data_IF_005689102543
#
_entry.id   IF_005689102543
#
_cell.length_a   1.000
_cell.length_b   1.000
_cell.length_c   1.000
_cell.angle_alpha   90.00
_cell.angle_beta   90.00
_cell.angle_gamma   90.00
#
_symmetry.space_group_name_H-M   'P 1'
#
loop_
_entity.id
_entity.type
_entity.pdbx_description
1 polymer ?
#
# COMPACT_ATOMS: atom_id res chain seq x y z
N UNK A 1 14.45 -17.22 14.08
CA UNK A 1 14.42 -15.85 12.95
C UNK A 1 16.01 -16.45 12.17
N UNK A 2 15.48 -16.83 10.83
CA UNK A 2 16.90 -16.97 9.95
C UNK A 2 17.70 -15.95 10.00
N UNK A 3 19.13 -16.31 10.09
CA UNK A 3 19.96 -15.17 10.20
C UNK A 3 20.11 -15.05 8.57
N UNK A 4 19.90 -13.95 8.24
CA UNK A 4 20.05 -13.61 6.39
C UNK A 4 21.67 -13.86 6.55
N UNK A 5 22.09 -14.37 5.26
CA UNK A 5 23.64 -14.31 5.26
C UNK A 5 23.82 -13.24 3.93
N UNK A 6 25.53 -13.09 4.49
CA UNK A 6 26.04 -11.80 4.24
C UNK A 6 25.84 -11.32 2.37
N UNK A 7 25.37 -12.58 1.48
CA UNK A 7 25.05 -12.18 0.16
C UNK A 7 24.34 -11.71 0.06
N UNK A 8 22.79 -12.47 0.48
CA UNK A 8 21.44 -11.77 0.84
C UNK A 8 21.56 -10.59 1.40
N UNK A 9 22.37 -9.83 2.47
CA UNK A 9 22.51 -8.45 2.46
C UNK A 9 22.70 -7.48 1.45
N UNK A 10 23.75 -8.23 0.80
CA UNK A 10 24.66 -6.98 0.14
C UNK A 10 23.92 -6.63 -0.81
N UNK A 11 22.67 -8.01 -2.11
CA UNK A 11 21.77 -8.08 -2.58
C UNK A 11 20.70 -7.01 -2.06
N UNK A 12 20.37 -7.39 -0.73
CA UNK A 12 18.93 -6.25 -0.34
C UNK A 12 19.32 -4.49 -0.64
N UNK A 13 20.39 -4.17 0.06
CA UNK A 13 21.07 -3.24 0.05
C UNK A 13 21.21 -2.77 -1.41
N UNK A 14 21.82 -3.34 -2.50
CA UNK A 14 21.76 -2.46 -3.97
C UNK A 14 20.43 -2.62 -4.29
N UNK A 15 19.17 -3.04 -3.79
CA UNK A 15 18.31 -3.24 -4.23
C UNK A 15 17.67 -1.93 -4.07
N UNK A 16 17.93 -1.51 -2.67
CA UNK A 16 17.23 -0.46 -1.52
C UNK A 16 17.84 0.34 -2.45
N UNK A 17 19.24 0.89 -2.74
CA UNK A 17 19.80 2.20 -3.48
C UNK A 17 19.62 2.25 -4.73
N UNK A 18 19.15 1.03 -5.19
CA UNK A 18 18.81 1.61 -6.50
C UNK A 18 17.26 1.77 -6.74
N UNK A 19 16.28 1.40 -5.73
CA UNK A 19 15.09 2.26 -5.52
C UNK A 19 15.50 3.44 -5.16
N UNK A 20 16.03 3.89 -3.76
CA UNK A 20 15.98 5.49 -3.66
C UNK A 20 16.76 6.21 -5.10
N UNK A 21 17.62 5.63 -5.75
CA UNK A 21 18.27 6.10 -6.80
C UNK A 21 17.19 6.93 -7.84
N UNK A 22 16.32 5.54 -7.98
CA UNK A 22 15.03 5.88 -9.39
C UNK A 22 13.81 6.67 -8.55
N UNK A 23 14.12 6.93 -7.44
CA UNK A 23 12.65 8.27 -6.54
C UNK A 23 13.51 9.21 -6.49
N UNK A 24 14.65 9.13 -6.39
CA UNK A 24 15.60 10.53 -6.33
C UNK A 24 15.56 10.87 -7.75
N UNK A 25 15.46 10.55 -9.12
CA UNK A 25 15.55 11.21 -10.43
C UNK A 25 14.12 11.91 -10.47
N UNK A 26 12.98 11.20 -9.98
CA UNK A 26 11.31 11.84 -10.16
C UNK A 26 11.49 12.79 -9.90
N UNK A 27 10.66 13.97 -10.74
CA UNK A 27 9.96 15.05 -10.27
C UNK A 27 9.54 15.13 -8.84
N UNK A 28 8.93 16.40 -8.45
CA UNK A 28 8.42 16.38 -7.02
C UNK A 28 6.90 16.20 -7.25
N UNK A 29 6.15 16.70 -8.31
CA UNK A 29 4.77 16.69 -9.07
C UNK A 29 4.64 15.13 -9.11
N UNK A 30 5.66 14.09 -9.63
CA UNK A 30 5.50 12.94 -10.08
C UNK A 30 5.33 12.07 -8.64
N UNK A 31 6.51 12.47 -7.73
CA UNK A 31 6.19 11.82 -6.20
C UNK A 31 4.99 12.12 -5.41
N UNK A 32 4.82 13.38 -5.91
CA UNK A 32 3.26 13.72 -5.01
C UNK A 32 2.47 13.13 -5.41
N UNK A 33 2.00 12.33 -6.89
CA UNK A 33 0.85 11.82 -7.34
C UNK A 33 1.12 10.43 -6.93
N UNK A 34 2.36 10.14 -6.26
CA UNK A 34 2.45 8.44 -6.24
C UNK A 34 1.18 8.14 -5.15
N UNK A 35 0.89 8.78 -3.87
CA UNK A 35 0.22 9.10 -2.77
C UNK A 35 -1.36 8.42 -3.68
N UNK A 36 -1.85 9.42 -4.55
CA UNK A 36 -2.98 8.92 -5.47
C UNK A 36 -3.32 7.61 -6.27
N UNK A 37 -2.35 7.69 -6.87
CA UNK A 37 -2.10 6.01 -7.88
C UNK A 37 -2.41 5.08 -6.97
N UNK A 38 -1.35 5.05 -5.48
CA UNK A 38 -1.42 3.77 -4.73
C UNK A 38 -2.54 3.63 -4.14
N UNK A 39 -3.21 5.04 -3.51
CA UNK A 39 -4.79 4.84 -3.29
C UNK A 39 -5.48 4.24 -3.90
N UNK A 40 -5.62 4.79 -5.15
CA UNK A 40 -6.80 3.94 -6.45
C UNK A 40 -6.51 2.50 -6.31
N UNK A 41 -5.13 2.47 -6.79
CA UNK A 41 -4.27 0.68 -6.50
C UNK A 41 -5.40 -0.11 -6.00
N UNK A 42 -5.16 0.21 -4.51
CA UNK A 42 -5.36 -0.06 -3.81
C UNK A 42 -6.79 -0.14 -2.89
N UNK A 43 -7.76 0.31 -3.62
CA UNK A 43 -9.27 0.58 -4.05
C UNK A 43 -9.59 -0.59 -4.79
N UNK A 44 -8.95 -0.90 -6.03
CA UNK A 44 -9.20 -1.52 -7.06
C UNK A 44 -8.72 -3.04 -6.54
N UNK A 45 -7.87 -3.55 -5.51
CA UNK A 45 -7.57 -4.57 -5.05
C UNK A 45 -8.66 -4.94 -4.14
N UNK A 46 -9.57 -4.02 -3.21
CA UNK A 46 -10.18 -4.37 -2.61
C UNK A 46 -11.58 -4.81 -3.45
N UNK A 47 -11.92 -3.95 -4.16
CA UNK A 47 -12.82 -4.39 -5.15
C UNK A 47 -12.69 -5.63 -5.87
N UNK A 48 -11.84 -6.38 -6.11
CA UNK A 48 -11.09 -7.39 -6.84
C UNK A 48 -11.70 -8.44 -5.87
N UNK A 49 -10.78 -8.02 -4.64
CA UNK A 49 -11.10 -9.00 -3.65
C UNK A 49 -12.69 -9.03 -3.03
N UNK A 50 -13.63 -7.85 -3.34
CA UNK A 50 -14.78 -8.07 -2.48
C UNK A 50 -15.68 -8.87 -3.65
N UNK A 51 -15.18 -8.71 -5.05
CA UNK A 51 -15.85 -9.59 -6.66
C UNK A 51 -15.54 -11.29 -5.78
N UNK A 52 -14.40 -11.50 -5.38
CA UNK A 52 -13.58 -12.95 -5.53
C UNK A 52 -14.51 -13.56 -4.19
N UNK A 53 -14.60 -12.77 -3.09
CA UNK A 53 -15.58 -13.04 -1.84
C UNK A 53 -17.18 -13.21 -2.11
N UNK A 54 -17.64 -13.13 -3.36
CA UNK A 54 -18.93 -12.57 -3.29
C UNK A 54 -19.51 -12.70 -4.60
N UNK A 55 -19.22 -13.74 -4.95
CA UNK A 55 -19.54 -14.05 -6.79
C UNK A 55 -20.61 -13.45 -7.78
N UNK A 56 -21.17 -13.50 -6.55
CA UNK A 56 -23.03 -12.45 -6.92
C UNK A 56 -23.39 -11.55 -6.71
N UNK A 57 -22.15 -10.95 -6.20
CA UNK A 57 -22.99 -9.19 -5.85
C UNK A 57 -22.83 -8.87 -7.34
N UNK A 58 -23.69 -8.06 -7.54
CA UNK A 58 -23.52 -7.16 -8.98
C UNK A 58 -22.95 -6.01 -8.43
N UNK A 59 -22.27 -5.35 -9.79
CA UNK A 59 -21.29 -4.33 -9.57
C UNK A 59 -21.77 -2.83 -8.70
N UNK A 60 -22.84 -2.58 -8.49
CA UNK A 60 -23.74 -1.89 -7.37
C UNK A 60 -23.31 -2.20 -5.90
N UNK A 61 -23.53 -4.13 -5.62
CA UNK A 61 -23.48 -4.54 -4.60
C UNK A 61 -22.28 -4.54 -4.15
N UNK A 62 -21.08 -4.77 -4.82
CA UNK A 62 -19.67 -4.58 -4.70
C UNK A 62 -19.19 -3.46 -4.10
N UNK A 63 -19.40 -2.38 -5.08
CA UNK A 63 -19.43 -0.48 -4.71
C UNK A 63 -20.00 -0.36 -3.14
N UNK A 64 -21.03 -1.06 -2.65
CA UNK A 64 -21.72 -0.62 -1.45
C UNK A 64 -21.05 -0.89 -0.55
N UNK A 65 -20.28 -2.51 -0.63
CA UNK A 65 -19.39 -3.34 0.43
C UNK A 65 -17.91 -2.43 0.46
N UNK A 66 -17.43 -2.19 -0.62
CA UNK A 66 -16.10 -1.59 -1.02
C UNK A 66 -16.46 0.37 -0.13
N UNK A 67 -17.83 0.54 -0.39
CA UNK A 67 -17.52 1.90 0.75
C UNK A 67 -17.99 1.75 1.65
N UNK A 68 -18.91 0.68 2.48
CA UNK A 68 -18.94 -0.19 3.77
C UNK A 68 -17.22 0.15 4.63
N UNK A 69 -16.28 -1.10 3.71
CA UNK A 69 -15.55 -1.43 3.88
C UNK A 69 -14.20 0.10 4.34
N UNK A 70 -14.18 1.09 3.12
CA UNK A 70 -13.37 1.91 3.27
C UNK A 70 -13.97 2.97 4.71
N UNK A 71 -14.63 2.86 4.73
CA UNK A 71 -15.41 3.88 5.75
C UNK A 71 -15.19 3.25 7.06
N UNK A 72 -14.80 2.11 7.01
CA UNK A 72 -14.27 1.26 8.64
C UNK A 72 -12.68 1.55 8.89
N UNK A 73 -12.17 1.37 7.34
CA UNK A 73 -10.73 1.72 7.59
C UNK A 73 -10.52 2.97 8.03
N UNK A 74 -11.14 4.21 7.70
CA UNK A 74 -10.94 5.63 7.80
C UNK A 74 -11.27 5.61 9.15
N UNK A 75 -12.26 5.13 9.88
CA UNK A 75 -12.09 5.10 11.64
C UNK A 75 -10.89 4.71 12.42
N UNK A 76 -10.64 3.12 11.88
CA UNK A 76 -9.55 2.78 12.72
C UNK A 76 -8.38 4.24 12.48
N UNK A 77 -8.29 4.28 11.29
CA UNK A 77 -6.98 5.17 11.13
C UNK A 77 -7.24 6.26 11.53
N UNK A 78 -8.57 7.12 11.76
CA UNK A 78 -8.14 7.95 12.75
C UNK A 78 -8.49 8.01 14.06
N UNK A 79 -9.03 6.76 14.50
CA UNK A 79 -8.62 6.71 15.91
C UNK A 79 -7.19 6.22 16.55
N UNK A 80 -6.16 6.05 15.45
CA UNK A 80 -4.90 5.99 15.68
C UNK A 80 -4.52 4.63 15.92
N UNK A 81 -5.64 3.62 15.59
CA UNK A 81 -5.46 2.12 16.18
C UNK A 81 -4.07 1.77 15.17
N UNK A 82 -3.60 2.19 14.05
CA UNK A 82 -2.42 2.53 13.64
C UNK A 82 -1.47 3.04 13.05
N UNK A 83 -0.47 2.49 14.20
CA UNK A 83 0.84 3.47 14.31
C UNK A 83 1.82 3.38 13.05
N UNK A 84 2.24 4.18 12.26
CA UNK A 84 3.17 4.06 11.35
C UNK A 84 4.46 3.69 11.89
N UNK A 85 4.40 2.11 11.60
CA UNK A 85 5.92 1.55 11.77
C UNK A 85 7.17 2.17 11.04
N UNK A 86 6.45 2.77 9.70
CA UNK A 86 8.00 3.78 9.01
C UNK A 86 9.07 4.72 10.10
N UNK A 87 8.34 5.39 10.77
CA UNK A 87 9.32 6.67 11.29
C UNK A 87 10.46 5.83 11.44
N UNK A 88 11.70 5.57 10.72
CA UNK A 88 13.00 5.37 11.02
C UNK A 88 13.35 6.85 11.62
N UNK A 89 13.92 6.31 12.87
CA UNK A 89 14.26 7.73 14.28
C UNK A 89 15.69 7.95 13.34
N UNK A 90 15.96 9.04 12.93
CA UNK A 90 16.77 9.43 12.72
C UNK A 90 18.33 9.35 13.59
#
# INVERSE_FOLDING_TARGET
MSQVDDETKRLMDSIFIGKVMRARQRSIGEKLLDGPRLFEQGCQIMRSGIRSQFPDFTAEQVEIEFRRRLAIGRRIAEAGIYQNVGVLDE
#
